data_IF_606078605937
#
_entry.id   IF_606078605937
#
_cell.length_a   1.000
_cell.length_b   1.000
_cell.length_c   1.000
_cell.angle_alpha   90.00
_cell.angle_beta   90.00
_cell.angle_gamma   90.00
#
_symmetry.space_group_name_H-M   'P 1'
#
loop_
_entity.id
_entity.type
_entity.pdbx_description
1 polymer ?
#
# COMPACT_ATOMS: atom_id res chain seq x y z
N UNK A 1 -46.28 4.15 -9.27
CA UNK A 1 -45.21 3.51 -7.46
C UNK A 1 -46.33 3.22 -6.64
N UNK A 2 -46.41 1.77 -5.96
CA UNK A 2 -47.47 1.59 -5.28
C UNK A 2 -47.44 2.40 -3.51
N UNK A 3 -48.82 2.36 -3.02
CA UNK A 3 -48.59 2.85 -1.69
C UNK A 3 -47.63 2.76 -0.52
N UNK A 4 -47.18 1.04 -0.65
CA UNK A 4 -46.34 0.83 0.28
C UNK A 4 -44.68 1.37 -0.04
N UNK A 5 -44.64 1.73 -1.26
CA UNK A 5 -43.36 2.37 -1.36
C UNK A 5 -42.89 3.73 -1.08
N UNK A 6 -44.51 4.83 -1.02
CA UNK A 6 -45.04 5.78 -0.64
C UNK A 6 -44.26 5.54 1.12
N UNK A 7 -44.75 4.60 1.81
CA UNK A 7 -44.87 4.34 3.11
C UNK A 7 -43.79 4.59 3.64
N UNK A 8 -42.38 4.00 2.74
CA UNK A 8 -41.21 3.83 3.02
C UNK A 8 -39.96 4.70 2.78
N UNK A 9 -40.63 5.82 2.08
CA UNK A 9 -39.90 6.74 1.64
C UNK A 9 -40.22 8.35 2.30
N UNK A 10 -41.29 8.59 2.74
CA UNK A 10 -41.88 9.45 2.99
C UNK A 10 -42.93 9.72 4.49
N UNK A 11 -42.91 10.27 5.02
CA UNK A 11 -43.80 10.31 6.38
C UNK A 11 -44.67 11.10 5.89
N UNK A 12 -45.74 10.62 7.19
CA UNK A 12 -47.76 11.14 6.74
C UNK A 12 -47.87 12.16 6.04
N UNK A 13 -46.60 13.20 6.22
CA UNK A 13 -47.29 14.83 6.08
C UNK A 13 -46.41 15.11 5.01
N UNK A 14 -45.76 13.95 4.07
CA UNK A 14 -45.57 13.85 2.83
C UNK A 14 -43.94 14.46 2.89
N UNK A 15 -43.14 14.32 3.86
CA UNK A 15 -41.62 15.22 4.25
C UNK A 15 -41.23 13.57 4.29
N UNK A 16 -39.65 13.80 3.29
CA UNK A 16 -38.91 12.64 3.22
C UNK A 16 -38.77 12.21 4.66
N UNK A 17 -38.46 10.57 4.63
CA UNK A 17 -38.14 9.95 6.19
C UNK A 17 -36.61 10.46 6.90
N UNK A 18 -36.78 10.43 7.68
CA UNK A 18 -35.13 10.96 8.41
C UNK A 18 -33.96 9.83 7.82
N UNK A 19 -34.86 9.36 8.08
CA UNK A 19 -33.48 7.89 7.27
C UNK A 19 -33.59 7.92 5.51
N UNK A 20 -33.89 8.43 4.92
CA UNK A 20 -34.27 8.54 3.45
C UNK A 20 -33.63 9.71 2.57
N UNK A 21 -32.27 9.31 1.84
CA UNK A 21 -32.06 10.36 1.25
C UNK A 21 -32.10 9.95 -0.68
N UNK A 22 -32.53 11.22 -1.22
CA UNK A 22 -33.29 11.50 -2.50
C UNK A 22 -31.81 11.57 -3.17
N UNK A 23 -31.57 11.39 -4.62
CA UNK A 23 -30.59 12.01 -5.14
C UNK A 23 -31.43 12.01 -7.00
N UNK A 24 -30.76 12.90 -7.09
CA UNK A 24 -31.38 13.12 -8.52
C UNK A 24 -29.81 13.54 -9.47
N UNK A 25 -29.93 12.85 -10.58
CA UNK A 25 -28.53 12.58 -11.39
C UNK A 25 -27.63 12.82 -10.82
N UNK A 26 -27.28 11.63 -9.53
CA UNK A 26 -26.15 11.80 -8.84
C UNK A 26 -25.75 12.93 -7.73
N UNK A 27 -27.10 14.60 -7.71
CA UNK A 27 -26.87 15.14 -6.56
C UNK A 27 -27.88 14.81 -5.84
N UNK A 28 -27.58 15.26 -4.46
CA UNK A 28 -28.09 14.92 -3.03
C UNK A 28 -29.61 16.06 -3.84
N UNK A 29 -30.72 15.48 -3.50
CA UNK A 29 -32.38 16.56 -3.46
C UNK A 29 -32.10 17.85 -2.89
N UNK A 30 -31.77 17.86 -1.58
CA UNK A 30 -31.77 18.23 -0.67
C UNK A 30 -30.99 19.71 -0.96
N UNK A 31 -30.09 19.84 -2.23
CA UNK A 31 -29.18 20.98 -2.37
C UNK A 31 -29.70 21.27 -4.19
N UNK A 32 -30.74 20.75 -4.51
CA UNK A 32 -31.81 21.02 -5.52
C UNK A 32 -33.28 21.37 -5.33
N UNK A 33 -33.17 21.75 -4.24
CA UNK A 33 -34.78 22.41 -3.82
C UNK A 33 -35.99 21.21 -3.17
N UNK A 34 -34.72 19.97 -2.61
CA UNK A 34 -35.39 19.05 -1.64
C UNK A 34 -36.51 18.00 -2.23
N UNK A 35 -37.59 17.59 -2.04
CA UNK A 35 -38.78 17.04 -2.27
C UNK A 35 -39.54 17.89 -3.22
N UNK A 36 -39.54 19.12 -3.52
CA UNK A 36 -39.71 19.70 -4.37
C UNK A 36 -38.70 20.21 -5.80
N UNK A 37 -37.79 19.39 -5.82
CA UNK A 37 -37.04 19.43 -7.08
C UNK A 37 -37.30 19.23 -8.40
N UNK A 38 -37.55 20.34 -9.15
CA UNK A 38 -37.92 20.08 -10.64
C UNK A 38 -37.53 18.27 -10.91
N UNK A 39 -37.98 17.80 -11.61
CA UNK A 39 -37.88 16.83 -12.80
C UNK A 39 -38.00 16.69 -13.87
N UNK A 40 -37.37 15.83 -14.95
CA UNK A 40 -36.88 16.32 -16.20
C UNK A 40 -37.09 14.64 -16.74
N UNK A 41 -37.90 14.74 -18.33
CA UNK A 41 -37.65 13.68 -18.67
C UNK A 41 -35.82 12.87 -18.85
N UNK A 42 -35.86 11.61 -18.84
CA UNK A 42 -34.43 11.34 -18.42
C UNK A 42 -33.51 10.97 -17.34
N UNK A 43 -34.69 11.85 -16.33
CA UNK A 43 -33.68 12.07 -15.03
C UNK A 43 -33.58 11.17 -14.43
N UNK A 44 -32.26 10.74 -13.61
CA UNK A 44 -32.03 9.49 -12.70
C UNK A 44 -32.43 9.83 -11.44
N UNK A 45 -33.72 9.03 -10.53
CA UNK A 45 -33.62 9.16 -9.43
C UNK A 45 -33.20 7.99 -8.69
N UNK A 46 -32.41 8.12 -7.24
CA UNK A 46 -32.04 7.18 -6.32
C UNK A 46 -32.61 7.66 -4.93
N UNK A 47 -32.89 6.49 -4.74
CA UNK A 47 -33.72 6.81 -3.34
C UNK A 47 -33.09 5.84 -2.38
N UNK A 48 -32.29 6.06 -1.42
CA UNK A 48 -31.15 5.66 -0.54
C UNK A 48 -31.96 5.47 0.89
N UNK A 49 -31.99 4.39 1.55
CA UNK A 49 -32.38 4.39 2.69
C UNK A 49 -31.27 4.26 3.45
N UNK A 50 -31.32 5.61 4.33
CA UNK A 50 -30.31 5.23 5.46
C UNK A 50 -30.52 4.39 6.67
N UNK A 51 -29.63 3.57 6.70
CA UNK A 51 -29.94 2.68 7.52
C UNK A 51 -29.47 2.68 8.80
N UNK A 52 -30.46 2.88 10.13
CA UNK A 52 -29.86 3.05 11.29
C UNK A 52 -28.86 1.65 11.82
N UNK A 53 -27.54 1.54 11.84
CA UNK A 53 -26.50 0.82 12.24
C UNK A 53 -25.42 0.34 12.00
N UNK A 54 -24.07 1.23 12.68
CA UNK A 54 -22.53 1.12 12.23
C UNK A 54 -22.36 2.31 11.45
N UNK A 55 -21.58 3.08 11.58
CA UNK A 55 -21.34 4.54 10.94
C UNK A 55 -22.14 5.19 9.22
N UNK A 56 -23.02 5.84 9.72
CA UNK A 56 -23.56 5.91 8.76
C UNK A 56 -23.06 7.28 7.80
N UNK A 57 -23.00 6.88 6.94
CA UNK A 57 -22.71 8.41 5.77
C UNK A 57 -23.39 9.33 5.61
N UNK A 58 -22.57 10.65 5.74
CA UNK A 58 -22.17 11.81 5.95
C UNK A 58 -22.97 12.56 4.94
N UNK A 59 -24.16 13.99 4.42
CA UNK A 59 -24.01 14.39 3.48
C UNK A 59 -23.02 15.08 2.87
N UNK A 60 -21.52 14.76 3.43
CA UNK A 60 -20.41 15.08 2.46
C UNK A 60 -20.16 13.71 2.02
N UNK A 61 -20.25 12.70 2.51
CA UNK A 61 -19.52 11.23 2.20
C UNK A 61 -20.20 10.72 0.98
N UNK A 62 -21.68 11.28 0.74
CA UNK A 62 -22.69 10.54 -0.19
C UNK A 62 -22.62 11.47 -1.16
N UNK A 63 -21.95 12.74 -1.46
CA UNK A 63 -21.45 13.65 -2.22
C UNK A 63 -20.60 13.10 -2.88
N UNK A 64 -19.24 13.29 -1.65
CA UNK A 64 -18.16 12.66 -2.49
C UNK A 64 -17.94 11.48 -3.34
N UNK A 65 -18.82 10.15 -2.68
CA UNK A 65 -19.12 9.13 -3.55
C UNK A 65 -20.09 8.45 -4.03
N UNK A 66 -20.89 9.85 -4.48
CA UNK A 66 -21.94 9.44 -5.30
C UNK A 66 -21.80 8.29 -6.59
N UNK A 67 -20.99 8.72 -7.14
CA UNK A 67 -20.69 8.09 -8.21
C UNK A 67 -19.85 6.65 -8.29
N UNK A 68 -19.75 6.17 -7.17
CA UNK A 68 -19.29 4.73 -7.10
C UNK A 68 -19.94 4.15 -5.97
N UNK A 69 -21.10 5.03 -5.31
CA UNK A 69 -22.24 4.54 -4.40
C UNK A 69 -23.27 4.15 -5.73
N UNK A 70 -23.55 4.47 -6.61
CA UNK A 70 -24.04 4.09 -7.76
C UNK A 70 -24.04 2.85 -8.68
N UNK A 71 -22.49 2.38 -8.15
CA UNK A 71 -22.24 0.98 -9.28
C UNK A 71 -23.12 -0.24 -8.50
N UNK A 72 -23.88 -1.10 -9.05
CA UNK A 72 -24.55 -1.87 -7.80
C UNK A 72 -23.19 -2.78 -7.42
N UNK A 73 -22.33 -3.06 -7.86
CA UNK A 73 -21.22 -3.43 -7.41
C UNK A 73 -20.81 -3.03 -6.03
N UNK A 74 -21.05 -1.91 -5.38
CA UNK A 74 -20.89 -1.26 -4.21
C UNK A 74 -21.87 -0.66 -3.85
N UNK A 75 -22.72 0.10 -4.03
CA UNK A 75 -23.81 0.66 -3.34
C UNK A 75 -23.19 1.24 -2.19
N UNK A 76 -24.54 1.77 -1.63
CA UNK A 76 -24.38 2.33 -0.22
C UNK A 76 -24.20 1.28 1.06
N UNK A 77 -24.33 0.18 0.86
CA UNK A 77 -23.46 -0.55 2.10
C UNK A 77 -22.31 -1.22 1.69
N UNK A 78 -21.83 -1.16 0.35
CA UNK A 78 -20.59 -1.34 0.07
C UNK A 78 -19.84 -0.16 0.04
N UNK A 79 -20.17 1.07 0.26
CA UNK A 79 -18.98 1.98 0.31
C UNK A 79 -19.17 2.41 2.16
N UNK A 80 -20.57 1.69 2.93
CA UNK A 80 -20.31 1.62 4.48
C UNK A 80 -18.78 0.50 4.92
N UNK A 81 -19.05 -0.78 4.23
CA UNK A 81 -17.90 -1.44 4.18
C UNK A 81 -16.72 -0.96 3.87
N UNK A 82 -16.63 -0.50 3.31
CA UNK A 82 -14.87 0.64 2.83
C UNK A 82 -14.73 1.29 3.91
N UNK A 83 -15.28 2.56 3.80
CA UNK A 83 -15.49 3.24 5.41
C UNK A 83 -14.97 2.25 6.89
N UNK A 84 -15.38 1.40 6.51
CA UNK A 84 -15.14 0.04 7.60
C UNK A 84 -14.00 0.18 7.66
N UNK A 85 -13.29 -0.33 6.18
CA UNK A 85 -12.05 -1.42 6.30
C UNK A 85 -10.50 -0.76 6.70
N UNK A 86 -9.87 -1.21 7.04
CA UNK A 86 -8.06 -1.43 7.20
C UNK A 86 -7.14 -2.05 6.06
N UNK A 87 -6.94 -1.19 5.21
CA UNK A 87 -6.08 -1.85 3.98
C UNK A 87 -4.53 -2.00 4.51
N UNK A 88 -3.76 -2.19 4.57
CA UNK A 88 -2.22 -2.45 3.92
C UNK A 88 -1.87 -2.37 3.05
N UNK A 89 -0.89 -1.30 2.79
CA UNK A 89 -0.39 -1.34 1.56
C UNK A 89 1.02 -1.11 1.73
N UNK A 90 1.98 -2.15 1.46
CA UNK A 90 3.56 -2.12 1.35
C UNK A 90 4.20 -1.86 0.17
N UNK A 91 4.79 -0.71 0.75
CA UNK A 91 5.50 -0.26 -0.56
C UNK A 91 4.91 1.34 -0.97
N UNK A 92 5.12 2.44 -1.62
CA UNK A 92 4.42 3.43 -2.11
C UNK A 92 5.23 4.30 -2.91
N UNK A 93 6.37 3.09 -3.76
CA UNK A 93 7.01 3.39 -4.34
C UNK A 93 5.70 3.79 -6.04
N UNK A 94 6.37 3.06 -7.44
CA UNK A 94 5.86 3.28 -8.76
C UNK A 94 3.84 2.75 -8.66
N UNK A 95 3.96 1.22 -8.35
CA UNK A 95 2.58 0.74 -7.72
C UNK A 95 1.91 1.08 -6.44
N UNK A 96 2.71 1.34 -5.19
CA UNK A 96 2.23 1.89 -4.37
C UNK A 96 1.25 3.48 -4.65
N UNK A 97 1.82 4.05 -5.14
CA UNK A 97 1.03 5.37 -6.10
C UNK A 97 -0.29 5.37 -6.10
N UNK A 98 -0.24 5.01 -7.37
CA UNK A 98 -1.71 4.70 -8.10
C UNK A 98 -2.73 4.19 -6.80
N UNK A 99 -2.53 2.90 -6.16
CA UNK A 99 -3.04 1.84 -5.29
C UNK A 99 -3.29 3.03 -4.12
N UNK A 100 -2.28 3.55 -3.46
CA UNK A 100 -3.56 4.43 -1.93
C UNK A 100 -4.19 5.39 -2.55
N UNK A 101 -3.48 6.04 -3.89
CA UNK A 101 -4.19 7.02 -4.16
C UNK A 101 -5.49 6.90 -4.20
N UNK A 102 -5.90 5.64 -4.72
CA UNK A 102 -7.41 5.23 -5.20
C UNK A 102 -7.92 4.95 -4.35
N UNK A 103 -7.27 4.12 -3.01
CA UNK A 103 -8.14 3.72 -1.64
C UNK A 103 -8.28 5.05 -1.12
N UNK A 104 -8.04 5.84 -1.06
CA UNK A 104 -8.02 7.00 -0.29
C UNK A 104 -9.01 7.99 -1.05
N UNK A 105 -8.92 7.90 -2.39
CA UNK A 105 -10.21 8.66 -2.83
C UNK A 105 -11.59 7.90 -2.74
N UNK A 106 -11.26 6.58 -2.94
CA UNK A 106 -12.91 5.59 -2.89
C UNK A 106 -13.09 5.72 -1.41
N UNK A 107 -12.15 6.33 -0.42
CA UNK A 107 -12.58 6.67 1.22
C UNK A 107 -12.99 5.27 2.17
N UNK A 108 -11.87 4.39 1.80
CA UNK A 108 -10.91 3.54 2.71
C UNK A 108 -11.61 4.25 4.16
N UNK A 109 -11.85 3.24 5.61
CA UNK A 109 -11.79 4.39 6.93
C UNK A 109 -10.54 4.19 7.06
N UNK A 110 -9.29 3.38 6.95
CA UNK A 110 -8.21 3.27 7.63
C UNK A 110 -7.02 2.73 6.47
N UNK A 111 -5.83 3.65 5.90
CA UNK A 111 -5.01 2.97 5.11
C UNK A 111 -3.48 2.79 5.86
N UNK A 112 -3.20 1.49 6.03
CA UNK A 112 -1.54 1.66 6.69
C UNK A 112 -0.83 1.91 5.75
N UNK A 113 0.37 2.41 5.48
CA UNK A 113 1.23 2.22 4.35
C UNK A 113 2.53 2.25 5.38
N UNK A 114 3.19 1.44 4.48
CA UNK A 114 4.91 0.59 4.72
C UNK A 114 5.87 1.06 3.79
N UNK A 115 6.88 1.67 4.44
CA UNK A 115 7.90 1.85 3.38
C UNK A 115 9.34 2.73 3.97
N UNK A 116 10.34 2.57 3.26
CA UNK A 116 12.08 2.25 3.89
C UNK A 116 12.35 4.04 3.59
N UNK A 117 11.99 4.15 1.93
CA UNK A 117 12.80 4.90 1.13
C UNK A 117 12.52 6.69 1.50
N UNK A 118 13.84 7.13 0.72
CA UNK A 118 13.15 8.56 0.47
C UNK A 118 13.21 9.08 -1.01
N UNK A 119 12.64 10.06 -1.42
CA UNK A 119 12.10 10.45 -2.51
C UNK A 119 13.34 10.83 -3.52
N UNK A 120 13.59 10.10 -4.40
CA UNK A 120 14.38 10.79 -5.77
C UNK A 120 14.33 11.05 -7.00
N UNK A 121 14.66 12.11 -7.43
CA UNK A 121 14.29 12.69 -8.64
C UNK A 121 14.06 11.95 -9.53
N UNK A 122 14.56 10.23 -9.79
CA UNK A 122 14.68 9.30 -10.61
C UNK A 122 13.13 8.06 -10.48
N UNK A 123 12.47 9.14 -9.17
CA UNK A 123 11.04 8.43 -8.87
C UNK A 123 9.75 9.35 -9.65
N UNK A 124 10.65 10.85 -9.75
CA UNK A 124 9.16 11.26 -10.47
C UNK A 124 8.58 10.45 -11.41
N UNK A 125 8.83 10.17 -12.31
CA UNK A 125 8.52 9.53 -14.02
C UNK A 125 7.35 8.67 -13.27
N UNK A 126 7.31 8.08 -12.54
CA UNK A 126 6.60 7.28 -12.47
C UNK A 126 6.00 7.10 -11.04
N UNK A 127 6.30 8.00 -9.90
CA UNK A 127 5.50 8.02 -8.46
C UNK A 127 5.22 9.44 -8.92
N UNK A 128 3.54 9.34 -9.21
CA UNK A 128 3.16 10.83 -9.33
C UNK A 128 2.64 11.37 -7.95
N UNK A 129 2.98 10.88 -6.84
CA UNK A 129 2.23 11.44 -5.99
C UNK A 129 3.33 12.30 -5.34
N UNK A 130 4.67 12.57 -5.91
CA UNK A 130 5.49 13.38 -5.35
C UNK A 130 6.04 14.38 -6.23
N UNK A 131 6.25 15.20 -5.91
CA UNK A 131 7.09 16.35 -7.22
C UNK A 131 8.80 16.77 -6.69
N UNK A 132 9.35 17.49 -7.18
CA UNK A 132 10.22 17.92 -6.77
C UNK A 132 10.96 18.36 -6.02
N UNK A 133 9.63 19.15 -4.98
CA UNK A 133 10.32 19.82 -3.78
C UNK A 133 10.34 19.15 -2.82
N UNK A 134 10.02 17.37 -2.87
CA UNK A 134 9.69 16.22 -2.34
C UNK A 134 11.20 15.58 -2.17
N UNK A 135 12.06 15.83 -3.41
CA UNK A 135 12.95 15.19 -3.36
C UNK A 135 14.19 15.38 -2.21
N UNK A 136 14.88 14.49 -1.35
CA UNK A 136 15.34 13.81 -0.59
C UNK A 136 14.63 13.87 0.86
N UNK A 137 12.85 14.11 0.87
CA UNK A 137 12.22 13.66 2.16
C UNK A 137 12.05 12.26 2.58
N UNK A 138 11.57 11.73 3.41
CA UNK A 138 11.57 10.53 3.62
C UNK A 138 9.41 9.80 2.67
N UNK A 139 9.67 9.13 1.61
CA UNK A 139 8.61 8.81 1.20
C UNK A 139 7.53 8.76 1.86
N UNK A 140 7.31 8.18 3.04
CA UNK A 140 6.06 7.88 3.77
C UNK A 140 5.42 8.95 4.51
N UNK A 141 5.81 10.00 5.16
CA UNK A 141 5.57 11.25 5.37
C UNK A 141 5.02 11.72 4.19
N UNK A 142 6.11 12.20 3.15
CA UNK A 142 5.72 12.83 2.52
C UNK A 142 3.78 12.04 1.62
N UNK A 143 3.81 10.94 1.12
CA UNK A 143 2.80 10.21 1.05
C UNK A 143 1.60 10.49 2.03
N UNK A 144 1.85 10.13 2.89
CA UNK A 144 1.06 10.52 4.25
C UNK A 144 0.18 12.12 4.19
N UNK A 145 1.38 12.74 4.36
CA UNK A 145 0.62 14.40 4.20
C UNK A 145 -0.15 14.34 2.98
N UNK A 146 0.08 13.84 1.77
CA UNK A 146 -0.68 13.86 0.37
C UNK A 146 -2.04 13.19 0.01
N UNK A 147 -2.01 12.27 1.11
CA UNK A 147 -2.99 11.46 0.81
C UNK A 147 -3.96 12.18 2.28
N UNK A 148 -3.65 12.75 3.00
CA UNK A 148 -4.44 12.92 4.12
C UNK A 148 -5.19 14.02 3.57
N UNK A 149 -4.44 15.46 2.86
CA UNK A 149 -4.74 16.65 1.93
C UNK A 149 -5.81 15.86 0.60
N UNK A 150 -5.87 14.61 0.17
CA UNK A 150 -6.76 14.24 -0.81
C UNK A 150 -8.04 13.82 -0.13
N UNK A 151 -8.32 12.70 1.11
CA UNK A 151 -9.53 13.03 1.81
C UNK A 151 -8.94 12.77 3.23
N UNK A 152 -9.35 14.08 3.96
CA UNK A 152 -8.73 14.13 5.15
C UNK A 152 -9.83 12.98 6.25
N UNK A 153 -10.93 12.56 5.91
CA UNK A 153 -11.96 11.48 6.68
C UNK A 153 -11.03 10.48 6.92
N UNK A 154 -10.37 9.63 5.82
CA UNK A 154 -9.32 8.29 5.99
C UNK A 154 -8.51 8.67 7.13
N UNK A 155 -8.19 7.48 7.80
CA UNK A 155 -6.73 7.66 8.86
C UNK A 155 -6.03 6.69 7.85
N UNK A 156 -4.79 7.95 8.13
CA UNK A 156 -3.12 7.39 7.51
C UNK A 156 -2.19 6.90 8.58
N UNK A 157 -2.04 5.41 8.99
CA UNK A 157 -1.31 5.14 9.33
C UNK A 157 0.20 4.56 9.10
N UNK A 158 1.33 5.35 9.01
CA UNK A 158 2.43 5.33 8.64
C UNK A 158 3.44 4.51 9.26
N UNK A 159 4.41 3.68 8.60
CA UNK A 159 5.00 2.36 9.28
C UNK A 159 6.55 2.51 8.35
N UNK A 160 7.61 3.43 8.72
CA UNK A 160 9.01 3.40 8.40
C UNK A 160 9.89 2.01 8.66
N UNK A 161 9.70 1.01 7.43
CA UNK A 161 10.61 -0.22 8.33
C UNK A 161 10.76 -1.03 6.83
N UNK A 162 11.86 -1.73 6.69
CA UNK A 162 12.10 -2.12 5.52
C UNK A 162 11.27 -3.87 6.09
N UNK A 163 10.19 -4.39 5.23
CA UNK A 163 9.34 -5.43 5.60
C UNK A 163 9.97 -6.67 5.54
N UNK A 164 10.30 -7.89 6.41
CA UNK A 164 11.34 -8.87 6.61
C UNK A 164 10.39 -10.33 7.22
N UNK A 165 11.13 -11.25 7.12
CA UNK A 165 10.34 -12.40 8.55
C UNK A 165 10.55 -12.05 9.57
N UNK A 166 11.17 -10.55 10.35
CA UNK A 166 11.04 -10.79 11.98
C UNK A 166 9.80 -9.69 12.12
N UNK A 167 9.31 -8.80 10.99
CA UNK A 167 8.33 -7.48 11.45
C UNK A 167 7.19 -8.25 10.46
N UNK A 168 7.32 -8.73 9.07
CA UNK A 168 5.77 -8.30 8.74
C UNK A 168 4.55 -9.00 9.48
N UNK A 169 4.42 -9.61 10.37
CA UNK A 169 3.69 -10.40 10.98
C UNK A 169 2.81 -8.58 11.58
N UNK A 170 3.54 -7.77 12.30
CA UNK A 170 3.44 -6.51 13.11
C UNK A 170 3.34 -5.65 11.66
N UNK A 171 3.64 -5.78 10.76
CA UNK A 171 3.42 -5.07 9.75
C UNK A 171 1.77 -5.34 9.56
N UNK A 172 1.48 -6.75 8.93
CA UNK A 172 -0.20 -6.82 8.91
C UNK A 172 -0.78 -6.93 9.89
N UNK A 173 -1.04 -6.76 10.62
CA UNK A 173 -1.82 -7.40 12.00
C UNK A 173 -2.80 -6.47 12.29
N UNK A 174 -4.08 -7.17 11.89
CA UNK A 174 -5.30 -6.13 12.10
C UNK A 174 -5.73 -5.54 10.57
N UNK A 175 -5.08 -5.75 9.76
CA UNK A 175 -5.84 -5.33 8.66
C UNK A 175 -6.70 -6.40 7.66
N UNK A 176 -7.47 -5.62 7.17
CA UNK A 176 -8.75 -6.60 6.60
C UNK A 176 -8.38 -7.62 5.34
N UNK A 177 -7.36 -6.27 4.58
CA UNK A 177 -6.61 -7.07 3.30
C UNK A 177 -5.39 -6.34 3.81
N UNK A 178 -4.26 -6.69 2.74
CA UNK A 178 -2.64 -6.53 2.53
C UNK A 178 -2.87 -6.41 0.99
N UNK A 179 -2.02 -5.22 0.68
CA UNK A 179 -1.68 -5.23 -1.07
C UNK A 179 -0.55 -4.90 -1.32
N UNK A 180 0.71 -5.56 -2.05
CA UNK A 180 1.99 -5.68 -2.45
C UNK A 180 2.54 -4.93 -3.22
N UNK A 181 2.86 -3.81 -2.92
CA UNK A 181 3.42 -2.57 -3.95
C UNK A 181 5.20 -3.12 -4.03
N UNK A 182 5.70 -4.03 -3.58
CA UNK A 182 7.15 -4.13 -3.47
C UNK A 182 7.83 -4.33 -4.85
N UNK A 183 8.95 -4.14 -4.87
CA UNK A 183 10.44 -4.78 -5.90
C UNK A 183 11.31 -5.72 -5.59
N UNK A 184 10.96 -6.30 -3.93
CA UNK A 184 11.75 -6.97 -2.81
C UNK A 184 11.18 -8.57 -3.00
N UNK A 185 11.71 -9.48 -4.01
CA UNK A 185 10.81 -10.62 -3.79
C UNK A 185 11.58 -11.38 -2.59
N UNK A 186 12.10 -11.15 -1.31
CA UNK A 186 12.61 -11.34 0.20
C UNK A 186 11.22 -10.85 0.63
N UNK A 187 11.02 -9.54 1.21
CA UNK A 187 10.17 -9.06 1.53
C UNK A 187 8.82 -9.26 1.13
N UNK A 188 8.16 -9.81 -0.48
CA UNK A 188 7.10 -10.63 -0.59
C UNK A 188 6.50 -11.88 -0.05
N UNK A 189 7.97 -12.93 0.31
CA UNK A 189 7.30 -13.88 0.57
C UNK A 189 7.84 -13.67 2.47
N UNK A 190 8.26 -12.90 3.14
CA UNK A 190 7.94 -12.44 4.58
C UNK A 190 6.98 -11.86 4.58
N UNK A 191 6.18 -11.14 3.59
CA UNK A 191 4.42 -10.76 3.67
C UNK A 191 3.64 -12.27 3.32
N UNK A 192 3.81 -12.62 2.60
CA UNK A 192 3.04 -13.96 1.94
C UNK A 192 2.84 -14.86 3.39
N UNK A 193 4.16 -14.83 4.20
CA UNK A 193 4.05 -15.88 5.59
C UNK A 193 3.42 -15.28 6.71
N UNK A 194 3.04 -14.13 6.72
CA UNK A 194 2.39 -13.01 7.49
C UNK A 194 1.08 -13.28 7.22
N UNK A 195 1.05 -13.15 6.37
CA UNK A 195 -0.68 -13.06 5.76
C UNK A 195 -1.38 -14.72 5.94
N UNK A 196 -0.99 -15.60 5.29
CA UNK A 196 -1.07 -16.70 5.86
C UNK A 196 -1.28 -17.02 7.11
N UNK A 197 -0.31 -17.13 8.03
CA UNK A 197 -0.55 -17.09 9.54
C UNK A 197 -1.13 -16.32 10.16
N UNK A 198 -1.26 -15.12 9.90
CA UNK A 198 -2.88 -14.13 10.22
C UNK A 198 -4.20 -14.59 9.71
N UNK A 199 -4.42 -15.36 8.56
CA UNK A 199 -5.22 -15.41 7.60
C UNK A 199 -6.21 -13.94 6.93
N UNK A 200 -5.08 -13.35 7.24
CA UNK A 200 -5.35 -12.15 6.28
C UNK A 200 -5.20 -12.01 4.59
N UNK A 201 -6.26 -12.03 3.60
CA UNK A 201 -6.12 -11.78 2.30
C UNK A 201 -4.73 -10.84 2.06
N UNK A 202 -4.28 -11.37 0.86
CA UNK A 202 -3.31 -10.93 0.14
C UNK A 202 -3.33 -10.78 -1.36
N UNK A 203 -3.38 -9.58 -1.99
CA UNK A 203 -3.15 -9.10 -3.63
C UNK A 203 -2.11 -8.63 -3.67
N UNK A 204 -1.16 -8.92 -4.61
CA UNK A 204 0.33 -8.94 -5.21
C UNK A 204 0.07 -8.67 -7.01
N UNK A 205 1.16 -7.45 -6.81
CA UNK A 205 1.10 -7.49 -8.14
C UNK A 205 2.70 -7.08 -8.61
N UNK A 206 3.52 -7.13 -9.68
CA UNK A 206 4.95 -6.88 -10.45
C UNK A 206 4.48 -6.57 -11.88
N UNK A 207 5.47 -5.37 -11.77
CA UNK A 207 6.00 -5.06 -13.16
C UNK A 207 7.02 -4.52 -13.18
N UNK A 208 7.63 -4.84 -14.81
CA UNK A 208 9.05 -4.61 -15.48
C UNK A 208 9.07 -4.48 -16.89
N UNK A 209 9.72 -3.39 -17.62
CA UNK A 209 9.65 -3.21 -18.84
C UNK A 209 7.93 -2.46 -18.96
N UNK A 210 7.16 -3.42 -20.14
CA UNK A 210 6.05 -2.99 -20.37
C UNK A 210 5.28 -4.33 -20.07
N UNK A 211 5.74 -5.62 -18.69
CA UNK A 211 4.54 -6.23 -18.71
C UNK A 211 4.19 -6.21 -17.46
N UNK A 212 2.76 -6.59 -16.89
CA UNK A 212 2.89 -6.87 -15.61
C UNK A 212 1.66 -8.10 -15.27
N UNK A 213 2.17 -8.04 -13.84
CA UNK A 213 1.05 -9.13 -13.10
C UNK A 213 0.60 -9.16 -12.15
N UNK A 214 -0.53 -10.33 -11.83
CA UNK A 214 -1.25 -9.64 -10.83
C UNK A 214 -2.22 -10.61 -10.08
N UNK A 215 -2.32 -11.33 -8.89
CA UNK A 215 -3.25 -11.95 -8.61
C UNK A 215 -3.31 -11.82 -6.76
N UNK A 216 -4.50 -12.84 -6.69
CA UNK A 216 -5.12 -12.57 -5.16
C UNK A 216 -4.70 -13.91 -4.45
N UNK A 217 -4.58 -13.63 -3.05
CA UNK A 217 -4.40 -14.90 -2.14
C UNK A 217 -5.41 -14.64 -1.04
N UNK A 218 -6.00 -16.04 -1.21
CA UNK A 218 -7.04 -16.32 -0.33
C UNK A 218 -6.57 -16.96 1.07
N UNK A 219 -5.58 -17.13 2.34
CA UNK A 219 -5.09 -18.03 2.75
C UNK A 219 -5.85 -19.37 3.14
N UNK A 220 -5.54 -20.10 2.99
CA UNK A 220 -6.11 -22.11 3.13
C UNK A 220 -6.71 -21.89 2.10
N UNK A 221 -7.46 -21.34 1.35
CA UNK A 221 -8.51 -21.26 -0.23
C UNK A 221 -7.97 -21.00 -1.06
N UNK A 222 -6.55 -20.65 -1.48
CA UNK A 222 -6.31 -20.25 -2.90
C UNK A 222 -4.66 -20.87 -2.61
N UNK A 223 -3.70 -20.99 -4.11
CA UNK A 223 -2.03 -20.67 -4.36
C UNK A 223 -1.86 -19.68 -3.21
N UNK A 224 -0.36 -19.94 -2.59
CA UNK A 224 -0.18 -18.49 -2.15
C UNK A 224 1.32 -18.29 -2.53
N UNK A 225 2.00 -17.05 -2.67
CA UNK A 225 3.32 -16.71 -3.28
C UNK A 225 4.34 -18.23 -3.40
N UNK A 226 4.18 -18.64 -2.42
CA UNK A 226 5.10 -19.49 -2.64
C UNK A 226 4.70 -21.09 -2.90
N UNK A 227 3.44 -21.34 -3.46
CA UNK A 227 3.23 -22.05 -3.97
C UNK A 227 3.50 -21.83 -5.98
N UNK A 228 3.08 -20.77 -6.24
CA UNK A 228 3.26 -19.87 -7.47
C UNK A 228 5.27 -19.62 -7.40
N UNK A 229 5.43 -19.51 -6.86
CA UNK A 229 6.95 -19.59 -6.97
C UNK A 229 7.88 -20.03 -5.80
N UNK A 230 8.09 -21.56 -5.72
CA UNK A 230 8.74 -21.79 -4.84
C UNK A 230 10.31 -21.62 -4.62
N UNK A 231 10.65 -21.05 -5.37
CA UNK A 231 12.60 -20.87 -5.60
C UNK A 231 12.60 -19.62 -6.11
N UNK A 232 12.10 -18.30 -5.67
CA UNK A 232 13.14 -17.41 -6.52
C UNK A 232 14.02 -16.80 -6.42
N UNK A 233 15.05 -16.54 -6.75
CA UNK A 233 16.30 -15.86 -6.30
C UNK A 233 15.94 -14.55 -7.01
N UNK A 234 16.31 -13.71 -5.75
CA UNK A 234 16.28 -12.09 -6.22
C UNK A 234 17.76 -11.61 -6.74
N UNK A 235 18.75 -12.26 -7.03
CA UNK A 235 19.77 -12.14 -7.61
C UNK A 235 19.78 -11.76 -8.93
N UNK A 236 19.00 -13.22 -9.35
CA UNK A 236 18.69 -13.38 -10.80
C UNK A 236 17.13 -13.36 -11.83
N UNK A 237 16.69 -12.40 -10.89
CA UNK A 237 15.47 -11.78 -11.52
C UNK A 237 15.35 -10.24 -11.97
N UNK A 238 15.06 -9.87 -13.32
CA UNK A 238 15.22 -8.43 -13.53
C UNK A 238 14.61 -7.92 -13.02
N UNK A 239 15.08 -6.51 -12.49
CA UNK A 239 14.91 -5.85 -11.49
C UNK A 239 14.11 -4.41 -12.24
N UNK A 240 13.51 -3.35 -12.01
CA UNK A 240 13.26 -2.32 -13.08
C UNK A 240 14.36 -0.71 -13.11
N UNK A 241 15.16 -1.41 -11.93
CA UNK A 241 16.38 -0.48 -12.35
C UNK A 241 17.68 -0.87 -13.71
N UNK A 242 17.43 -1.87 -13.65
CA UNK A 242 18.01 -2.37 -14.83
C UNK A 242 17.26 -2.51 -16.08
N UNK A 243 16.01 -3.24 -16.69
CA UNK A 243 15.23 -2.92 -17.15
C UNK A 243 14.69 -2.04 -17.62
N UNK A 244 14.33 -1.43 -16.61
CA UNK A 244 13.32 0.06 -16.74
C UNK A 244 11.77 -0.61 -16.35
N UNK A 245 10.74 0.34 -16.20
CA UNK A 245 9.79 0.18 -16.26
C UNK A 245 8.60 1.14 -17.01
N UNK A 246 7.74 0.88 -17.64
CA UNK A 246 6.79 2.08 -18.39
C UNK A 246 6.04 2.31 -17.48
N UNK A 247 5.52 3.78 -16.86
CA UNK A 247 4.36 4.05 -16.21
C UNK A 247 2.95 4.04 -15.92
N UNK A 248 2.66 3.48 -17.61
CA UNK A 248 1.15 2.87 -17.51
C UNK A 248 1.55 1.64 -17.01
N UNK A 249 1.99 0.62 -16.78
CA UNK A 249 2.24 -0.59 -16.35
C UNK A 249 1.56 -0.95 -14.74
N UNK A 250 2.36 0.36 -14.75
CA UNK A 250 2.39 0.46 -12.29
C UNK A 250 0.80 0.82 -12.72
N UNK A 251 0.22 1.70 -13.15
CA UNK A 251 -0.81 2.15 -12.81
C UNK A 251 -2.53 1.23 -13.13
N UNK A 252 -2.11 0.42 -14.45
CA UNK A 252 -2.99 -1.04 -14.65
C UNK A 252 -3.26 -2.17 -13.89
N UNK A 253 -1.91 -2.35 -13.26
CA UNK A 253 -1.64 -3.32 -12.43
C UNK A 253 -2.44 -2.92 -11.28
N UNK A 254 -1.69 -1.70 -10.14
CA UNK A 254 -2.46 -0.78 -9.51
C UNK A 254 -3.54 -0.95 -9.34
N UNK A 255 -4.25 -0.52 -10.28
CA UNK A 255 -5.91 -0.50 -10.37
C UNK A 255 -6.36 -1.75 -10.38
N UNK A 256 -6.19 -2.99 -11.17
CA UNK A 256 -6.36 -4.02 -10.57
C UNK A 256 -5.98 -4.87 -9.10
N UNK A 257 -4.86 -4.41 -8.55
CA UNK A 257 -4.65 -4.83 -7.12
C UNK A 257 -6.08 -4.17 -6.02
N UNK A 258 -6.13 -2.84 -6.54
CA UNK A 258 -7.12 -2.21 -5.38
C UNK A 258 -8.82 -3.19 -6.44
N UNK A 259 -9.24 -2.96 -7.28
CA UNK A 259 -10.24 -3.66 -7.64
C UNK A 259 -10.43 -5.03 -6.73
N UNK A 260 -9.42 -5.73 -6.52
CA UNK A 260 -9.43 -7.29 -6.20
C UNK A 260 -9.48 -7.03 -4.44
N UNK A 261 -9.18 -5.77 -4.26
CA UNK A 261 -8.85 -5.43 -2.69
C UNK A 261 -10.44 -5.29 -2.15
N UNK A 262 -11.37 -4.24 -3.34
CA UNK A 262 -12.34 -4.35 -2.99
C UNK A 262 -13.38 -5.06 -2.94
N UNK A 263 -12.96 -6.06 -3.97
CA UNK A 263 -13.92 -7.22 -3.75
C UNK A 263 -13.95 -8.01 -2.47
N UNK A 264 -12.56 -8.11 -1.82
CA UNK A 264 -12.90 -9.03 -0.23
C UNK A 264 -13.39 -7.86 0.39
N UNK A 265 -13.08 -7.10 0.53
CA UNK A 265 -13.71 -5.92 1.76
C UNK A 265 -15.37 -5.99 1.13
N UNK A 266 -15.64 -5.95 0.30
CA UNK A 266 -17.25 -6.07 -0.09
C UNK A 266 -17.72 -7.46 0.19
N UNK A 267 -16.65 -8.32 0.61
CA UNK A 267 -17.13 -9.45 0.69
C UNK A 267 -17.66 -10.43 -0.67
N UNK A 268 -16.96 -10.33 -1.31
CA UNK A 268 -17.25 -10.91 -2.82
C UNK A 268 -15.78 -11.29 -2.95
N UNK A 269 -15.93 -12.78 -4.20
CA UNK A 269 -15.15 -13.65 -4.69
C UNK A 269 -14.05 -12.70 -5.38
N UNK A 270 -12.45 -12.70 -5.04
CA UNK A 270 -11.66 -11.83 -6.14
C UNK A 270 -11.99 -12.54 -7.50
N UNK A 271 -11.78 -12.12 -7.88
CA UNK A 271 -11.65 -13.03 -9.73
C UNK A 271 -10.03 -13.64 -10.33
N UNK A 272 -8.99 -12.89 -9.39
CA UNK A 272 -7.47 -13.54 -9.09
C UNK A 272 -6.97 -14.76 -8.08
N UNK A 273 -8.32 -14.54 -7.69
CA UNK A 273 -7.86 -16.01 -6.32
C UNK A 273 -7.56 -17.34 -6.49
N UNK A 274 -8.02 -18.01 -8.16
CA UNK A 274 -7.66 -19.35 -8.30
C UNK A 274 -6.74 -18.95 -10.07
N UNK A 275 -6.25 -17.73 -10.08
CA UNK A 275 -5.45 -17.39 -11.55
C UNK A 275 -4.05 -16.45 -11.37
N UNK A 276 -3.42 -16.41 -11.91
CA UNK A 276 -2.68 -14.98 -12.19
C UNK A 276 -2.86 -14.28 -13.38
N UNK A 277 -3.02 -12.99 -13.46
CA UNK A 277 -3.20 -12.35 -14.44
C UNK A 277 -1.48 -11.91 -15.57
N UNK A 278 -1.67 -11.91 -16.60
CA UNK A 278 -0.50 -11.59 -17.31
C UNK A 278 -0.79 -10.51 -18.26
N UNK A 279 -0.19 -9.48 -18.07
CA UNK A 279 -0.29 -8.01 -18.93
C UNK A 279 0.91 -7.94 -19.79
N UNK A 280 0.77 -7.70 -20.87
CA UNK A 280 2.09 -7.30 -22.09
C UNK A 280 1.16 -5.88 -22.59
N UNK A 281 1.44 -4.82 -22.30
CA UNK A 281 1.38 -3.76 -23.07
C UNK A 281 1.86 -3.53 -24.24
N UNK A 282 2.62 -4.18 -24.87
CA UNK A 282 3.31 -3.90 -25.94
C UNK A 282 2.17 -4.58 -27.28
N UNK A 283 1.93 -5.35 -26.81
CA UNK A 283 1.09 -6.40 -27.86
C UNK A 283 -0.54 -6.34 -27.19
N UNK A 284 -1.00 -5.35 -25.84
CA UNK A 284 -2.19 -5.02 -25.39
C UNK A 284 -2.79 -6.59 -24.92
N UNK A 285 -1.84 -7.71 -24.72
CA UNK A 285 -2.77 -8.52 -24.29
C UNK A 285 -2.67 -8.95 -23.09
N UNK A 286 -3.40 -9.15 -22.41
CA UNK A 286 -4.35 -9.42 -21.32
C UNK A 286 -4.43 -11.16 -21.01
N UNK A 287 -3.83 -12.09 -20.50
CA UNK A 287 -3.81 -13.47 -19.96
C UNK A 287 -3.83 -13.90 -18.82
N UNK A 288 -5.19 -14.99 -18.39
CA UNK A 288 -4.74 -15.41 -17.12
C UNK A 288 -4.63 -17.04 -17.22
N UNK A 289 -3.83 -17.40 -16.15
CA UNK A 289 -3.37 -18.80 -15.95
C UNK A 289 -4.01 -19.32 -14.46
N UNK A 290 -4.41 -20.12 -14.44
CA UNK A 290 -4.88 -21.23 -12.98
C UNK A 290 -3.92 -21.68 -12.85
N UNK A 291 -4.21 -21.48 -11.30
CA UNK A 291 -2.88 -21.85 -9.86
C UNK A 291 -3.47 -22.56 -8.90
N UNK A 292 -3.00 -23.33 -8.92
CA UNK A 292 -2.95 -24.56 -7.78
C UNK A 292 -2.33 -24.52 -6.48
N UNK A 293 -3.02 -24.54 -5.32
CA UNK A 293 -2.32 -24.68 -4.29
C UNK A 293 -1.37 -26.07 -4.01
N UNK A 294 -0.39 -26.05 -3.66
CA UNK A 294 0.58 -27.19 -3.40
C UNK A 294 0.09 -27.80 -2.27
N UNK A 295 0.15 -28.73 -1.94
CA UNK A 295 -0.43 -29.82 -0.50
C UNK A 295 0.85 -29.90 0.21
N UNK A 296 1.83 -29.77 -0.29
CA UNK A 296 3.48 -29.86 0.35
C UNK A 296 4.14 -28.33 0.56
N UNK A 297 3.53 -27.34 0.04
CA UNK A 297 3.77 -25.85 0.34
C UNK A 297 4.15 -25.50 1.78
N UNK A 298 5.52 -25.23 2.17
CA UNK A 298 5.94 -25.06 3.67
C UNK A 298 5.75 -23.51 4.10
N UNK A 299 4.71 -22.72 3.08
CA UNK A 299 3.75 -21.82 4.21
C UNK A 299 2.40 -21.73 4.27
N UNK A 300 1.73 -22.60 3.07
CA UNK A 300 0.16 -22.84 3.40
C UNK A 300 -0.27 -24.29 3.33
N UNK A 301 0.88 -25.28 3.37
CA UNK A 301 0.35 -26.70 3.21
C UNK A 301 0.50 -27.22 4.16
N UNK A 302 1.29 -28.57 3.62
CA UNK A 302 2.07 -29.73 5.11
C UNK A 302 3.48 -29.52 5.06
N UNK A 303 4.21 -29.26 4.36
CA UNK A 303 5.44 -29.03 3.73
C UNK A 303 6.12 -28.47 5.47
N UNK A 304 7.31 -28.43 5.96
CA UNK A 304 7.75 -27.94 6.80
C UNK A 304 8.81 -26.48 6.37
N UNK A 305 8.18 -25.45 7.26
CA UNK A 305 9.23 -24.34 7.51
C UNK A 305 10.12 -24.59 7.55
N UNK A 306 11.71 -23.93 6.80
CA UNK A 306 12.65 -23.68 6.95
C UNK A 306 12.75 -22.58 8.20
N UNK A 307 13.58 -22.92 9.56
CA UNK A 307 13.70 -22.00 10.62
C UNK A 307 14.84 -20.65 10.06
N UNK A 308 14.81 -19.46 9.87
CA UNK A 308 14.93 -18.70 9.50
C UNK A 308 16.37 -18.39 10.97
N UNK A 309 17.23 -18.29 10.68
CA UNK A 309 18.44 -17.87 11.67
C UNK A 309 18.07 -16.46 11.96
N UNK A 310 18.38 -16.74 13.55
CA UNK A 310 18.07 -15.65 14.38
C UNK A 310 19.67 -14.47 14.18
N UNK A 311 19.07 -13.25 13.57
CA UNK A 311 20.46 -11.86 12.90
C UNK A 311 20.33 -10.86 13.82
N UNK A 312 21.25 -10.09 14.15
CA UNK A 312 20.85 -9.23 14.65
C UNK A 312 20.02 -7.63 13.89
N UNK A 313 20.75 -7.83 12.63
CA UNK A 313 21.10 -6.82 11.49
C UNK A 313 20.11 -7.65 10.00
N UNK A 314 19.39 -7.41 9.37
CA UNK A 314 18.92 -7.85 7.87
C UNK A 314 20.00 -6.56 7.20
N UNK A 315 20.71 -7.29 6.43
CA UNK A 315 21.49 -6.39 5.38
C UNK A 315 21.52 -6.54 4.04
N UNK A 316 20.50 -5.82 2.66
CA UNK A 316 20.49 -6.06 1.84
C UNK A 316 21.34 -5.14 1.05
N UNK A 317 21.95 -5.73 -0.19
CA UNK A 317 22.32 -4.48 -1.15
C UNK A 317 21.37 -4.14 -2.02
N UNK A 318 21.01 -3.13 -2.27
CA UNK A 318 20.04 -2.62 -2.97
C UNK A 318 20.65 -2.36 -4.74
N UNK A 319 20.63 -3.23 -5.51
CA UNK A 319 21.00 -2.94 -6.63
C UNK A 319 20.05 -1.62 -7.80
N UNK A 320 20.99 -0.63 -8.06
CA UNK A 320 20.58 0.23 -9.39
C UNK A 320 20.07 1.44 -8.70
N UNK A 321 19.97 1.51 -7.79
CA UNK A 321 19.21 3.01 -7.26
C UNK A 321 20.36 4.09 -7.63
N UNK A 322 21.61 4.04 -7.83
CA UNK A 322 22.65 5.02 -8.19
C UNK A 322 23.43 4.46 -8.73
N UNK A 323 23.82 5.56 -9.78
CA UNK A 323 25.19 5.17 -11.16
C UNK A 323 25.94 5.13 -10.40
N UNK A 324 26.80 3.91 -10.16
CA UNK A 324 28.17 4.04 -9.89
C UNK A 324 28.39 3.68 -8.15
N UNK A 325 27.27 3.79 -7.55
CA UNK A 325 27.06 3.82 -6.00
C UNK A 325 26.53 2.83 -5.40
N UNK A 326 27.09 1.65 -5.03
CA UNK A 326 26.41 0.78 -3.75
C UNK A 326 25.67 1.23 -3.10
N UNK A 327 24.69 0.59 -2.36
CA UNK A 327 23.37 1.40 -1.62
C UNK A 327 23.32 -0.08 -0.61
N UNK A 328 23.01 0.15 0.46
CA UNK A 328 22.83 -0.90 1.60
C UNK A 328 21.83 -0.78 2.06
N UNK A 329 20.42 -1.53 2.46
CA UNK A 329 19.61 -1.75 3.34
C UNK A 329 20.04 -2.17 4.71
N UNK A 330 19.72 -1.43 5.71
CA UNK A 330 20.20 -2.09 7.31
C UNK A 330 18.80 -2.54 7.99
N UNK A 331 18.18 -3.25 7.88
CA UNK A 331 17.39 -3.21 9.81
C UNK A 331 17.51 -4.60 10.51
N UNK A 332 17.46 -3.62 11.73
CA UNK A 332 17.45 -4.49 13.00
C UNK A 332 16.29 -5.24 13.37
N UNK A 333 16.75 -6.80 13.28
CA UNK A 333 15.38 -7.44 13.69
C UNK A 333 14.65 -7.11 14.47
N UNK A 334 15.34 -6.39 15.85
CA UNK A 334 14.27 -6.29 16.89
C UNK A 334 14.32 -3.99 17.19
N UNK A 335 13.09 -3.89 16.77
CA UNK A 335 12.86 -2.47 16.65
C UNK A 335 13.46 -1.91 17.73
N UNK A 336 14.19 -0.62 17.86
CA UNK A 336 14.01 0.26 18.29
C UNK A 336 14.12 2.06 18.02
N UNK A 337 13.64 2.82 19.24
CA UNK A 337 13.78 4.27 18.25
C UNK A 337 14.75 4.91 18.36
N UNK A 338 15.70 5.64 17.68
CA UNK A 338 16.69 6.06 17.21
C UNK A 338 16.71 7.10 17.99
N UNK A 339 17.81 7.68 19.00
CA UNK A 339 17.62 9.18 19.15
C UNK A 339 17.90 9.98 18.58
N UNK A 340 17.11 11.22 17.49
CA UNK A 340 17.36 11.84 16.08
C UNK A 340 18.59 12.76 16.83
N UNK A 341 18.43 13.25 17.79
CA UNK A 341 19.48 14.20 18.33
C UNK A 341 20.92 14.01 18.40
N UNK A 342 20.94 12.72 19.52
CA UNK A 342 22.34 11.94 19.02
C UNK A 342 23.06 11.37 17.67
N UNK A 343 22.05 10.64 16.95
CA UNK A 343 22.24 10.82 15.41
C UNK A 343 22.79 11.61 14.58
N UNK A 344 22.24 12.85 14.96
CA UNK A 344 22.64 14.05 14.37
C UNK A 344 23.82 14.49 14.94
N UNK A 345 24.47 14.89 16.42
CA UNK A 345 25.24 15.03 16.90
C UNK A 345 26.59 14.32 16.64
N UNK A 346 26.58 13.01 16.06
CA UNK A 346 27.24 12.48 15.29
C UNK A 346 27.62 12.12 14.06
N UNK A 347 26.49 12.71 13.35
CA UNK A 347 26.54 12.80 11.72
C UNK A 347 27.11 14.26 11.58
N UNK A 348 27.26 14.68 12.81
CA UNK A 348 27.96 16.58 12.42
C UNK A 348 29.47 16.02 12.70
N UNK A 349 30.11 14.90 13.46
CA UNK A 349 31.20 14.91 13.66
C UNK A 349 31.66 13.78 12.60
N UNK A 350 30.73 13.10 11.95
CA UNK A 350 31.69 12.51 10.24
C UNK A 350 31.33 13.09 9.24
N UNK A 351 30.73 14.80 9.24
CA UNK A 351 31.00 15.49 8.22
C UNK A 351 29.44 15.44 7.43
N UNK A 352 28.43 14.95 7.57
CA UNK A 352 27.18 15.35 7.56
C UNK A 352 26.66 16.02 7.50
N UNK A 353 26.11 16.56 6.31
CA UNK A 353 24.95 17.63 6.09
C UNK A 353 23.39 16.97 6.39
N UNK A 354 23.19 17.13 7.17
CA UNK A 354 21.48 16.84 7.56
C UNK A 354 20.38 18.07 6.47
N UNK A 355 19.71 17.03 5.30
CA UNK A 355 19.46 17.59 4.53
C UNK A 355 18.01 17.71 4.51
N UNK A 356 17.42 16.53 5.83
CA UNK A 356 16.00 16.42 6.61
C UNK A 356 15.69 16.11 7.33
N UNK A 357 14.83 16.35 8.24
CA UNK A 357 14.67 16.02 9.42
C UNK A 357 12.71 15.75 9.78
N UNK A 358 12.54 14.87 9.93
CA UNK A 358 10.91 14.64 9.80
C UNK A 358 10.45 14.05 11.40
N UNK A 359 9.56 13.55 11.20
CA UNK A 359 8.68 12.78 12.34
C UNK A 359 8.87 11.05 12.27
N UNK A 360 9.38 10.87 11.00
CA UNK A 360 9.87 9.72 10.98
C UNK A 360 11.07 8.96 10.61
N UNK A 361 12.16 9.80 10.49
CA UNK A 361 13.44 9.81 10.54
C UNK A 361 14.60 10.75 10.41
N UNK A 362 15.21 10.79 9.44
CA UNK A 362 16.27 12.10 8.68
C UNK A 362 16.71 11.19 7.99
N UNK A 363 17.22 12.60 7.13
CA UNK A 363 18.05 11.92 5.63
C UNK A 363 20.12 13.33 5.82
N UNK A 364 20.46 12.52 5.52
CA UNK A 364 21.95 13.42 5.81
C UNK A 364 22.87 12.93 4.72
N UNK A 365 23.83 13.69 4.29
CA UNK A 365 25.07 13.69 3.33
C UNK A 365 26.07 14.37 3.49
N UNK A 366 26.89 13.47 2.98
CA UNK A 366 28.61 14.13 2.23
C UNK A 366 28.74 13.90 0.95
N UNK A 367 29.80 14.59 0.45
CA UNK A 367 29.91 14.61 -0.81
C UNK A 367 29.75 13.47 -1.69
N UNK A 368 30.28 11.99 -0.80
CA UNK A 368 30.25 10.76 -1.43
C UNK A 368 29.55 9.86 -1.16
N UNK A 369 28.68 10.35 0.78
CA UNK A 369 27.66 9.31 0.65
C UNK A 369 26.64 9.90 1.75
N UNK A 370 25.35 9.16 0.81
CA UNK A 370 24.15 9.67 1.75
C UNK A 370 23.19 8.54 2.52
N UNK A 371 22.57 8.76 3.67
CA UNK A 371 22.46 7.91 4.84
C UNK A 371 20.98 8.69 4.60
N UNK A 372 19.99 7.74 5.04
CA UNK A 372 18.58 7.90 5.85
C UNK A 372 18.48 7.11 6.55
N UNK A 373 18.20 7.60 7.63
CA UNK A 373 17.87 6.49 9.22
C UNK A 373 16.03 6.65 9.24
N UNK A 374 15.28 5.74 9.08
CA UNK A 374 13.91 5.58 10.52
C UNK A 374 14.01 5.64 11.61
N UNK A 375 12.83 6.22 12.12
CA UNK A 375 13.20 6.68 13.81
C UNK A 375 13.10 5.17 14.44
N UNK A 376 12.94 4.00 13.38
CA UNK A 376 12.35 2.43 14.29
C UNK A 376 14.27 1.68 14.19
N UNK A 377 15.11 2.40 13.80
CA UNK A 377 16.55 2.18 13.48
C UNK A 377 16.85 1.48 11.87
N UNK A 378 15.90 1.02 11.04
CA UNK A 378 15.85 1.23 9.88
C UNK A 378 16.89 2.00 9.32
N UNK A 379 17.85 2.03 8.41
CA UNK A 379 19.02 2.43 7.33
C UNK A 379 19.04 2.57 6.22
N UNK A 380 19.32 3.31 5.01
CA UNK A 380 19.41 3.25 3.98
C UNK A 380 20.95 3.84 3.58
N UNK A 381 21.85 3.49 2.74
CA UNK A 381 23.33 4.00 3.18
C UNK A 381 23.20 3.94 1.58
N UNK A 382 23.99 5.19 1.19
CA UNK A 382 24.27 4.95 -0.50
C UNK A 382 26.02 5.44 -0.59
N UNK A 383 26.52 4.81 -1.18
CA UNK A 383 28.29 5.12 -1.46
C UNK A 383 29.18 4.21 -0.44
N UNK A 384 28.63 3.32 0.06
CA UNK A 384 29.89 2.56 0.62
C UNK A 384 30.68 1.73 -0.13
N UNK A 385 31.59 1.49 0.38
CA UNK A 385 32.37 0.50 -0.26
C UNK A 385 32.09 -0.97 -0.24
N UNK A 386 31.69 -1.11 1.02
CA UNK A 386 30.67 -2.65 0.50
C UNK A 386 30.47 -3.21 2.02
N UNK A 387 29.20 -4.09 1.94
CA UNK A 387 28.65 -4.49 3.73
C UNK A 387 29.03 -3.80 4.54
N UNK A 388 30.21 -4.08 5.05
CA UNK A 388 31.25 -4.07 6.12
C UNK A 388 31.24 -2.70 6.11
N UNK A 389 31.87 -2.05 5.56
CA UNK A 389 31.81 -0.46 5.51
C UNK A 389 30.52 0.61 5.57
N UNK A 390 29.09 0.08 5.17
CA UNK A 390 28.20 0.34 5.76
C UNK A 390 27.82 0.08 7.13
N UNK A 391 27.84 -1.21 7.74
CA UNK A 391 27.59 -2.01 9.02
C UNK A 391 28.49 -0.71 9.78
N UNK A 392 29.54 -0.58 9.66
CA UNK A 392 30.93 0.09 10.51
C UNK A 392 29.89 1.85 10.51
N UNK A 393 29.90 2.25 9.54
CA UNK A 393 28.84 3.53 9.47
C UNK A 393 27.36 3.97 9.84
N UNK A 394 26.95 2.51 10.36
CA UNK A 394 25.55 2.54 10.93
C UNK A 394 25.78 2.27 12.12
N UNK A 395 26.58 1.79 13.11
CA UNK A 395 26.87 1.58 13.90
C UNK A 395 27.89 3.17 14.43
N UNK A 396 28.36 3.52 13.51
CA UNK A 396 29.12 4.52 14.84
C UNK A 396 27.88 5.69 14.61
N UNK A 397 26.90 5.67 13.27
CA UNK A 397 25.84 7.08 13.21
C UNK A 397 25.13 7.08 14.78
N UNK A 398 24.54 5.42 15.24
CA UNK A 398 24.03 5.12 16.48
C UNK A 398 24.81 5.05 17.95
N UNK A 399 26.05 5.69 17.51
CA UNK A 399 27.37 5.70 18.94
C UNK A 399 27.31 4.39 19.16
N UNK A 400 27.12 3.25 18.33
CA UNK A 400 27.48 1.64 19.16
C UNK A 400 29.24 1.88 18.63
N UNK A 401 29.54 0.64 19.97
CA UNK A 401 31.16 0.65 19.42
C UNK A 401 31.42 -0.47 18.28
N UNK A 402 32.00 -0.65 18.08
CA UNK A 402 33.01 -1.10 16.25
C UNK A 402 33.18 -2.87 17.30
N UNK A 403 31.52 -3.75 16.56
CA UNK A 403 32.13 -4.66 16.94
C UNK A 403 31.48 -5.34 15.56
N UNK A 404 32.82 -5.79 14.54
CA UNK A 404 33.02 -6.66 13.86
C UNK A 404 32.81 -7.81 14.32
N UNK A 405 31.37 -8.52 14.29
CA UNK A 405 31.35 -10.02 14.18
C UNK A 405 32.22 -10.78 13.47
N UNK A 406 33.03 -11.63 13.69
CA UNK A 406 33.84 -12.76 12.24
C UNK A 406 32.65 -14.08 12.22
#
# INVERSE_FOLDING_TARGET
MGEDFKRRVLNADGTPRSLVNIYINGKNSKFSGGIDAPLYDGDEIYILPAVAGGSDLSGKDLDRYSRQIMLEEIGYQGQQKLRAAKVCVVGVGGLGNPITTRLVAMGIGKLRIVDRDVIELSNLHRQTMYDEDDVGQIKIEVAARKLKKLNPDVEIESLPLSVNDYNAIDAVEGCDVVIDALDSVNARYALNKACVAKSIPFVTGAAVGVSGQAFTILPKQSACYSCMFPALDEDSMPTCSIEGVHPSILSIVGGIEVAEAVKIILGKKPSLSDRILHIDLENLVFESTRTFRAEECSVCGTGKAEDTPRQELIIEELCGRNRGKRTFSITPTQNFEIDVDQVTSLAKGLEFRVENQGELGLSMRTNDLSVSFMRRGSAVIVGPKDEVDAVLLYNRLLGKKETVSN
#
